data_IF_363366821118
#
_entry.id   IF_363366821118
#
_cell.length_a   1.000
_cell.length_b   1.000
_cell.length_c   1.000
_cell.angle_alpha   90.00
_cell.angle_beta   90.00
_cell.angle_gamma   90.00
#
_symmetry.space_group_name_H-M   'P 1'
#
loop_
_entity.id
_entity.type
_entity.pdbx_description
1 polymer ?
#
# COMPACT_ATOMS: atom_id res chain seq x y z
N UNK A 1 -70.69 40.00 18.85
CA UNK A 1 -70.09 39.39 19.29
C UNK A 1 -69.63 37.58 18.78
N UNK A 2 -70.33 36.96 17.84
CA UNK A 2 -69.70 36.06 17.25
C UNK A 2 -69.37 36.38 15.97
N UNK A 3 -68.83 37.47 15.29
CA UNK A 3 -68.03 37.94 14.26
C UNK A 3 -66.15 38.11 15.30
N UNK A 4 -66.08 39.08 16.05
CA UNK A 4 -65.40 39.57 16.79
C UNK A 4 -64.19 38.35 17.01
N UNK A 5 -65.39 36.99 17.65
CA UNK A 5 -64.15 35.96 18.48
C UNK A 5 -63.36 35.40 16.65
N UNK A 6 -64.41 35.57 16.13
CA UNK A 6 -63.43 34.92 14.80
C UNK A 6 -62.00 35.77 14.40
N UNK A 7 -62.56 36.93 14.28
CA UNK A 7 -61.12 37.48 14.17
C UNK A 7 -60.23 37.60 14.60
N UNK A 8 -60.31 37.23 15.70
CA UNK A 8 -59.34 37.27 16.65
C UNK A 8 -58.50 35.96 16.75
N UNK A 9 -59.27 34.89 16.88
CA UNK A 9 -58.80 33.28 16.12
C UNK A 9 -58.24 33.87 14.84
N UNK A 10 -58.61 34.32 13.55
CA UNK A 10 -57.79 34.15 12.58
C UNK A 10 -56.17 34.49 12.90
N UNK A 11 -56.72 35.93 13.40
CA UNK A 11 -55.00 36.82 13.94
C UNK A 11 -54.08 35.78 14.24
N UNK A 12 -54.66 34.98 15.23
CA UNK A 12 -53.67 34.03 16.28
C UNK A 12 -53.31 33.29 15.05
N UNK A 13 -54.28 32.58 14.74
CA UNK A 13 -53.83 31.16 13.98
C UNK A 13 -52.90 32.00 12.66
N UNK A 14 -53.17 33.27 12.52
CA UNK A 14 -51.78 33.96 11.07
C UNK A 14 -50.48 34.33 11.91
N UNK A 15 -50.34 34.55 13.01
CA UNK A 15 -49.19 34.89 13.82
C UNK A 15 -48.53 33.44 14.35
N UNK A 16 -49.33 32.46 14.17
CA UNK A 16 -48.44 31.33 14.77
C UNK A 16 -47.97 30.92 13.11
N UNK A 17 -48.84 31.62 12.29
CA UNK A 17 -48.05 30.23 11.04
C UNK A 17 -47.09 31.11 10.48
N UNK A 18 -47.28 33.01 11.02
CA UNK A 18 -45.94 33.78 10.46
C UNK A 18 -44.67 33.37 11.26
N UNK A 19 -44.93 33.22 12.56
CA UNK A 19 -44.09 32.50 13.42
C UNK A 19 -43.03 31.45 13.27
N UNK A 20 -44.12 30.38 12.88
CA UNK A 20 -43.77 29.03 12.10
C UNK A 20 -42.71 29.60 10.84
N UNK A 21 -43.39 30.11 9.90
CA UNK A 21 -42.05 30.08 8.81
C UNK A 21 -41.17 30.84 8.60
N UNK A 22 -41.01 32.14 9.92
CA UNK A 22 -39.86 32.47 10.61
C UNK A 22 -38.69 31.69 11.30
N UNK A 23 -39.61 31.00 12.46
CA UNK A 23 -38.89 29.78 12.64
C UNK A 23 -38.12 28.68 11.50
N UNK A 24 -38.64 28.14 10.61
CA UNK A 24 -38.41 27.83 9.67
C UNK A 24 -36.79 28.02 9.03
N UNK A 25 -37.22 29.48 8.62
CA UNK A 25 -36.41 30.35 7.95
C UNK A 25 -35.09 30.03 8.53
N UNK A 26 -35.09 30.53 10.03
CA UNK A 26 -33.62 30.71 11.15
C UNK A 26 -33.35 29.22 11.62
N UNK A 27 -34.26 28.59 11.69
CA UNK A 27 -33.67 27.22 12.62
C UNK A 27 -32.21 26.63 11.39
N UNK A 28 -32.55 26.82 10.26
CA UNK A 28 -30.99 26.11 9.43
C UNK A 28 -30.29 27.25 10.03
N UNK A 29 -30.05 28.33 10.56
CA UNK A 29 -29.10 29.38 10.66
C UNK A 29 -28.31 29.08 12.05
N UNK A 30 -29.58 28.50 12.96
CA UNK A 30 -29.43 28.80 14.60
C UNK A 30 -28.95 27.05 14.67
N UNK A 31 -29.38 26.61 13.89
CA UNK A 31 -28.92 24.86 13.64
C UNK A 31 -27.18 25.26 12.29
N UNK A 32 -26.41 25.53 12.85
CA UNK A 32 -25.32 25.96 12.08
C UNK A 32 -25.31 24.15 12.04
N UNK A 33 -25.81 23.35 11.09
CA UNK A 33 -25.44 22.21 10.42
C UNK A 33 -23.85 22.24 10.10
N UNK A 34 -23.35 21.27 11.44
CA UNK A 34 -21.53 21.52 11.01
C UNK A 34 -21.67 21.31 9.53
N UNK A 35 -21.68 22.02 8.21
CA UNK A 35 -21.06 21.46 7.39
C UNK A 35 -19.47 20.55 7.89
N UNK A 36 -19.79 19.02 7.48
CA UNK A 36 -18.54 18.31 7.31
C UNK A 36 -17.85 19.27 6.72
N UNK A 37 -16.70 19.10 6.84
CA UNK A 37 -15.83 19.74 6.53
C UNK A 37 -15.20 19.03 4.85
N UNK A 38 -15.13 19.74 4.09
CA UNK A 38 -15.08 19.12 2.93
C UNK A 38 -14.23 17.78 2.80
N UNK A 39 -14.61 16.85 1.99
CA UNK A 39 -13.54 16.01 2.12
C UNK A 39 -12.72 15.44 0.90
N UNK A 40 -11.76 15.49 1.74
CA UNK A 40 -10.26 15.83 1.20
C UNK A 40 -10.28 14.86 -0.17
N UNK A 41 -10.14 15.39 -1.14
CA UNK A 41 -9.87 14.68 -2.54
C UNK A 41 -8.65 13.73 -2.89
N UNK A 42 -8.62 12.70 -2.64
CA UNK A 42 -7.18 11.79 -3.06
C UNK A 42 -6.95 11.20 -4.14
N UNK A 43 -6.39 11.55 -4.90
CA UNK A 43 -5.81 10.47 -6.03
C UNK A 43 -4.73 9.08 -6.10
N UNK A 44 -5.61 8.09 -6.25
CA UNK A 44 -4.52 6.32 -5.96
C UNK A 44 -4.17 6.19 -7.50
N UNK A 45 -2.71 6.76 -7.56
CA UNK A 45 -2.43 5.95 -9.19
C UNK A 45 -1.17 4.96 -9.27
N UNK A 46 -1.89 4.15 -9.76
CA UNK A 46 -1.26 2.88 -9.55
C UNK A 46 -0.36 2.60 -10.67
N UNK A 47 0.52 1.80 -11.46
CA UNK A 47 1.60 1.51 -12.19
C UNK A 47 0.31 0.42 -13.11
N UNK A 48 0.26 -0.12 -12.15
CA UNK A 48 -0.88 -1.81 -13.19
C UNK A 48 -2.18 -0.82 -13.89
N UNK A 49 -2.40 -2.23 -14.80
CA UNK A 49 -3.77 -1.62 -15.63
C UNK A 49 -5.14 -2.11 -14.97
N UNK A 50 -5.39 -2.34 -14.08
CA UNK A 50 -6.05 -2.95 -13.05
C UNK A 50 -5.68 -3.04 -11.26
N UNK A 51 -6.98 -2.90 -10.91
CA UNK A 51 -6.65 -2.96 -9.33
C UNK A 51 -6.49 -4.35 -8.42
N UNK A 52 -6.69 -5.53 -9.27
CA UNK A 52 -7.06 -6.57 -8.91
C UNK A 52 -5.76 -7.13 -7.83
N UNK A 53 -4.76 -6.83 -7.64
CA UNK A 53 -3.55 -7.09 -6.85
C UNK A 53 -3.49 -5.96 -5.82
N UNK A 54 -4.35 -4.93 -5.80
CA UNK A 54 -4.75 -4.07 -4.92
C UNK A 54 -5.86 -4.29 -3.88
N UNK A 55 -6.25 -4.70 -3.82
CA UNK A 55 -7.28 -5.54 -3.20
C UNK A 55 -7.45 -5.22 -1.91
N UNK A 56 -6.81 -5.91 -1.51
CA UNK A 56 -6.04 -5.71 0.15
C UNK A 56 -5.68 -4.07 0.82
N UNK A 57 -4.53 -3.88 -0.21
CA UNK A 57 -4.29 -2.49 -0.09
C UNK A 57 -5.41 -1.07 -0.15
N UNK A 58 -6.51 -1.54 -1.17
CA UNK A 58 -7.60 -0.65 -1.41
C UNK A 58 -8.51 -0.62 -0.08
N UNK A 59 -8.83 -1.92 0.37
CA UNK A 59 -9.40 -1.83 1.70
C UNK A 59 -8.71 -0.92 2.97
N UNK A 60 -7.51 -1.21 3.15
CA UNK A 60 -7.06 -0.10 3.95
C UNK A 60 -6.98 1.25 3.66
N UNK A 61 -7.03 1.61 2.39
CA UNK A 61 -7.28 3.02 1.69
C UNK A 61 -8.72 3.02 2.15
N UNK A 62 -9.18 2.64 1.89
CA UNK A 62 -10.94 3.11 1.84
C UNK A 62 -11.41 3.09 3.81
N UNK A 63 -10.94 1.93 4.35
CA UNK A 63 -11.03 2.27 6.11
C UNK A 63 -10.61 3.72 6.09
N UNK A 64 -9.26 3.96 5.64
CA UNK A 64 -8.84 5.25 6.26
C UNK A 64 -8.95 6.11 5.76
N UNK A 65 -9.75 6.52 4.71
CA UNK A 65 -10.43 7.31 3.78
C UNK A 65 -11.80 7.70 4.65
N UNK A 66 -12.64 6.62 5.30
CA UNK A 66 -13.72 7.11 5.88
C UNK A 66 -13.64 7.31 7.25
N UNK A 67 -12.54 7.46 8.04
CA UNK A 67 -12.10 7.64 8.90
C UNK A 67 -12.05 9.30 9.20
N UNK A 68 -10.74 8.95 8.12
CA UNK A 68 -10.37 10.34 7.92
C UNK A 68 -11.23 11.54 7.03
N UNK A 69 -12.29 11.40 6.83
CA UNK A 69 -12.86 12.58 5.99
C UNK A 69 -11.92 12.49 4.42
N UNK A 70 -11.57 11.35 3.56
CA UNK A 70 -10.99 11.39 2.29
C UNK A 70 -12.06 11.06 1.19
N UNK A 71 -11.84 11.29 -0.06
CA UNK A 71 -12.78 10.57 -1.03
C UNK A 71 -11.58 10.34 -1.99
N UNK A 72 -11.49 8.88 -2.02
CA UNK A 72 -10.43 8.02 -2.89
C UNK A 72 -11.00 7.93 -4.44
N UNK A 73 -9.79 8.75 -5.24
CA UNK A 73 -9.84 8.38 -6.78
C UNK A 73 -8.65 6.90 -7.26
N UNK A 74 -9.45 6.27 -7.78
CA UNK A 74 -8.31 4.94 -8.37
C UNK A 74 -8.10 5.43 -9.96
N UNK A 75 -6.64 5.63 -10.20
CA UNK A 75 -6.22 5.56 -10.83
C UNK A 75 -5.27 4.62 -11.84
N UNK A 76 -5.57 3.87 -12.91
CA UNK A 76 -4.56 2.93 -13.06
C UNK A 76 -4.34 3.23 -14.84
N UNK A 77 -3.12 2.63 -15.57
CA UNK A 77 -2.90 2.95 -16.27
C UNK A 77 -3.06 1.73 -17.62
N UNK A 78 -2.90 2.79 -18.86
CA UNK A 78 -3.45 1.84 -20.12
C UNK A 78 -2.23 0.52 -20.31
N UNK A 79 -0.66 0.83 -19.95
CA UNK A 79 0.38 -0.22 -20.49
C UNK A 79 0.84 -0.06 -18.81
N UNK A 80 0.95 -1.57 -18.34
CA UNK A 80 1.47 -1.59 -16.92
C UNK A 80 3.16 -0.93 -16.94
N UNK A 81 3.34 -0.71 -15.75
CA UNK A 81 4.34 0.42 -15.33
C UNK A 81 5.21 1.31 -16.64
N UNK A 82 3.80 2.47 -17.38
CA UNK A 82 4.36 2.71 -18.63
C UNK A 82 4.34 4.56 -17.11
N UNK A 83 5.80 5.27 -17.62
CA UNK A 83 6.18 6.37 -16.03
C UNK A 83 5.86 7.25 -17.23
N UNK A 84 5.86 7.82 -18.80
CA UNK A 84 5.28 8.53 -19.00
C UNK A 84 3.61 8.71 -18.72
N UNK A 85 2.94 8.06 -19.25
CA UNK A 85 1.53 8.08 -19.51
C UNK A 85 1.27 8.06 -17.84
N UNK A 86 1.90 7.10 -16.68
CA UNK A 86 1.87 8.06 -14.98
C UNK A 86 2.01 9.25 -15.01
N UNK A 87 3.31 10.07 -15.16
CA UNK A 87 3.67 10.96 -14.95
C UNK A 87 2.55 12.18 -15.80
N UNK A 88 1.89 11.61 -16.86
CA UNK A 88 0.29 12.52 -17.36
C UNK A 88 -0.75 12.91 -16.93
N UNK A 89 -0.83 11.85 -16.52
CA UNK A 89 -1.96 11.80 -15.05
C UNK A 89 -1.62 12.12 -13.89
N UNK A 90 -0.68 12.30 -13.51
CA UNK A 90 0.13 12.87 -12.28
C UNK A 90 -0.13 14.64 -12.09
N UNK A 91 0.28 14.96 -13.28
CA UNK A 91 0.10 16.22 -13.52
C UNK A 91 -1.73 16.76 -13.93
N UNK A 92 -2.27 15.79 -14.57
CA UNK A 92 -3.93 16.56 -14.60
C UNK A 92 -4.52 16.07 -13.62
N UNK A 93 -3.93 15.17 -12.33
CA UNK A 93 -4.64 15.60 -11.51
C UNK A 93 -4.71 16.24 -10.32
N UNK A 94 -3.33 16.66 -10.10
CA UNK A 94 -2.40 17.92 -9.46
C UNK A 94 -3.18 19.35 -10.08
N UNK A 95 -3.17 19.33 -11.71
CA UNK A 95 -3.58 20.80 -11.97
C UNK A 95 -5.46 20.64 -11.93
N UNK A 96 -5.73 19.28 -11.91
CA UNK A 96 -7.06 19.14 -11.08
C UNK A 96 -7.74 19.45 -9.82
N UNK A 97 -6.91 19.66 -9.24
CA UNK A 97 -7.28 19.97 -7.82
C UNK A 97 -7.10 18.80 -6.91
N UNK A 98 -6.29 17.95 -7.10
CA UNK A 98 -6.16 16.81 -5.59
C UNK A 98 -5.59 17.28 -4.42
N UNK A 99 -5.96 17.00 -3.28
CA UNK A 99 -5.37 17.35 -1.66
C UNK A 99 -4.19 16.99 -1.81
N UNK A 100 -3.70 15.59 -2.26
CA UNK A 100 -2.85 15.12 -2.67
C UNK A 100 -2.94 13.36 -3.22
N UNK A 101 -1.99 13.07 -3.28
CA UNK A 101 -1.78 11.81 -4.24
C UNK A 101 -1.09 10.68 -3.59
N UNK A 102 -1.54 9.26 -3.73
CA UNK A 102 -0.60 8.10 -3.40
C UNK A 102 -0.48 7.37 -4.28
N UNK A 103 0.94 7.77 -4.81
CA UNK A 103 1.45 6.50 -5.96
C UNK A 103 2.28 5.34 -6.07
N UNK A 104 1.98 5.00 -6.36
CA UNK A 104 2.67 3.19 -6.18
C UNK A 104 3.74 4.04 -8.17
N UNK A 105 4.76 4.42 -7.79
CA UNK A 105 5.75 4.22 -8.89
C UNK A 105 6.14 3.32 -10.45
N UNK A 106 5.62 4.04 -11.65
CA UNK A 106 5.79 2.73 -12.56
C UNK A 106 7.42 2.98 -12.41
N UNK A 107 8.08 4.31 -12.47
CA UNK A 107 9.31 4.72 -12.46
C UNK A 107 9.77 5.78 -11.74
N UNK A 108 10.44 5.16 -10.35
CA UNK A 108 10.92 6.06 -9.14
C UNK A 108 11.52 7.24 -9.84
N UNK A 109 12.55 7.32 -10.58
CA UNK A 109 13.60 7.87 -11.18
C UNK A 109 12.52 9.15 -11.97
N UNK A 110 12.08 8.81 -12.54
CA UNK A 110 10.85 9.85 -13.94
C UNK A 110 9.91 10.37 -12.67
N UNK A 111 9.20 9.91 -12.15
CA UNK A 111 8.30 10.20 -11.29
C UNK A 111 9.13 11.68 -10.23
N UNK A 112 10.39 10.97 -9.01
CA UNK A 112 11.50 12.56 -8.82
C UNK A 112 11.32 13.66 -9.62
N UNK A 113 11.70 13.26 -11.42
CA UNK A 113 11.99 14.16 -12.06
C UNK A 113 10.53 15.27 -12.31
N UNK A 114 9.86 14.26 -12.29
CA UNK A 114 8.34 15.00 -12.03
C UNK A 114 7.96 15.99 -10.94
N UNK A 115 8.13 15.25 -9.87
CA UNK A 115 8.45 15.97 -8.17
C UNK A 115 8.58 17.42 -8.31
N UNK A 116 10.12 17.27 -8.87
CA UNK A 116 11.20 18.01 -9.08
C UNK A 116 10.74 19.68 -9.53
N UNK A 117 9.58 19.20 -10.68
CA UNK A 117 9.40 20.04 -11.62
C UNK A 117 7.65 20.77 -11.08
N UNK A 118 6.98 20.32 -9.98
CA UNK A 118 6.14 21.46 -9.22
C UNK A 118 5.94 21.25 -7.70
N UNK A 119 6.85 21.64 -6.94
CA UNK A 119 6.72 21.49 -5.81
C UNK A 119 6.25 21.99 -5.08
N UNK A 120 5.17 23.29 -4.78
CA UNK A 120 4.48 23.92 -4.36
C UNK A 120 3.22 23.12 -4.46
N UNK A 121 2.28 22.25 -5.23
CA UNK A 121 1.08 22.18 -5.28
C UNK A 121 0.08 21.21 -4.81
N UNK A 122 0.95 19.90 -4.53
CA UNK A 122 0.30 18.81 -3.66
C UNK A 122 1.25 17.91 -3.47
N UNK A 123 1.31 17.50 -2.55
CA UNK A 123 1.86 16.35 -1.59
C UNK A 123 1.88 14.82 -1.88
N UNK A 124 2.51 14.41 -2.10
CA UNK A 124 2.83 13.16 -3.22
C UNK A 124 2.84 11.99 -1.70
N UNK A 125 2.55 10.70 -1.76
CA UNK A 125 2.82 10.19 -0.98
C UNK A 125 2.97 8.81 -1.75
N UNK A 126 4.51 7.90 -1.33
CA UNK A 126 4.86 6.48 -2.53
C UNK A 126 4.32 5.76 -1.44
N UNK A 127 4.42 4.62 -2.18
CA UNK A 127 3.67 3.11 -1.57
C UNK A 127 5.45 2.33 -2.30
N UNK A 128 5.88 1.28 -1.27
CA UNK A 128 6.48 0.76 -2.02
C UNK A 128 8.29 1.06 -2.54
N UNK A 129 8.30 2.06 -3.35
CA UNK A 129 9.78 2.62 -3.87
C UNK A 129 9.90 3.77 -3.00
N UNK A 130 10.89 4.27 -2.72
CA UNK A 130 11.66 5.89 -2.42
C UNK A 130 11.90 6.57 -3.39
N UNK A 131 10.96 7.96 -3.42
CA UNK A 131 11.25 9.06 -4.37
C UNK A 131 11.34 9.80 -3.87
N UNK A 132 12.33 10.93 -4.59
CA UNK A 132 12.83 12.09 -3.59
C UNK A 132 12.11 13.12 -4.12
N UNK A 133 11.88 14.21 -3.14
CA UNK A 133 10.46 14.74 -3.25
C UNK A 133 9.00 14.30 -2.39
N UNK A 134 9.00 13.51 -2.78
CA UNK A 134 7.71 12.92 -2.45
C UNK A 134 7.51 13.29 -0.68
N UNK A 135 5.99 13.43 -0.26
CA UNK A 135 6.15 13.92 0.92
C UNK A 135 5.53 12.75 2.12
N UNK A 136 6.20 11.53 1.66
CA UNK A 136 6.03 10.68 2.43
C UNK A 136 6.48 9.01 1.52
N UNK A 137 6.54 7.66 2.34
CA UNK A 137 7.27 6.59 1.62
C UNK A 137 6.28 5.73 3.23
N UNK A 138 5.35 4.98 2.36
CA UNK A 138 4.85 3.51 2.88
C UNK A 138 5.54 2.09 2.32
N UNK A 139 6.67 1.99 2.72
CA UNK A 139 7.15 0.48 2.86
C UNK A 139 8.41 0.35 3.77
N UNK A 140 8.54 -0.98 4.09
CA UNK A 140 9.37 -1.67 4.99
C UNK A 140 10.83 -1.07 4.63
N UNK A 141 11.83 -1.13 5.57
CA UNK A 141 13.14 -0.78 5.18
C UNK A 141 13.90 -1.93 4.46
N UNK A 142 13.79 -2.00 2.98
CA UNK A 142 14.31 -2.36 2.36
C UNK A 142 15.73 -3.57 2.23
N UNK A 143 16.47 -3.13 2.54
CA UNK A 143 18.03 -3.60 2.94
C UNK A 143 17.91 -4.61 4.64
N UNK A 144 16.66 -3.96 5.16
CA UNK A 144 16.65 -4.84 6.47
C UNK A 144 15.52 -5.99 6.46
N UNK A 145 14.90 -6.12 5.27
CA UNK A 145 14.02 -7.40 4.71
C UNK A 145 15.12 -8.27 4.42
N UNK A 146 16.08 -7.30 3.49
CA UNK A 146 16.78 -8.37 2.75
C UNK A 146 17.87 -9.03 3.81
N UNK A 147 18.40 -8.63 4.81
CA UNK A 147 19.14 -8.77 5.74
C UNK A 147 18.97 -9.83 7.04
N UNK A 148 17.12 -9.67 7.19
CA UNK A 148 16.45 -10.58 8.70
C UNK A 148 16.06 -11.76 7.35
N UNK A 149 16.11 -11.85 6.47
CA UNK A 149 15.66 -12.92 5.58
C UNK A 149 16.48 -13.51 5.39
N UNK A 150 18.07 -12.83 5.47
CA UNK A 150 19.53 -13.83 5.10
C UNK A 150 19.71 -14.23 6.45
N UNK A 151 19.70 -13.64 7.38
CA UNK A 151 19.36 -14.08 8.75
C UNK A 151 18.77 -15.81 9.08
N UNK A 152 17.30 -15.53 8.92
CA UNK A 152 16.72 -16.75 8.65
C UNK A 152 17.12 -18.23 7.81
N UNK A 153 17.90 -17.51 6.56
CA UNK A 153 18.62 -19.02 5.35
C UNK A 153 19.76 -19.16 6.32
N UNK A 154 20.24 -18.23 7.36
CA UNK A 154 21.59 -18.61 7.81
C UNK A 154 21.67 -19.66 9.02
N UNK A 155 20.06 -19.93 9.58
CA UNK A 155 19.75 -21.21 10.68
C UNK A 155 19.59 -22.20 10.33
N UNK A 156 19.52 -22.36 8.92
CA UNK A 156 19.31 -23.59 8.22
C UNK A 156 20.24 -23.75 7.25
N UNK A 157 21.85 -22.87 6.88
CA UNK A 157 22.68 -23.43 6.33
C UNK A 157 23.82 -24.21 6.54
N UNK A 158 24.04 -24.82 5.25
CA UNK A 158 24.74 -26.16 5.66
C UNK A 158 26.23 -26.22 4.40
N UNK A 159 26.19 -25.25 4.23
CA UNK A 159 27.55 -24.58 3.22
C UNK A 159 26.77 -24.78 1.34
N UNK A 160 27.43 -23.95 1.13
CA UNK A 160 27.10 -23.99 -0.61
C UNK A 160 27.15 -22.83 -0.87
N UNK A 161 26.73 -22.50 -2.24
CA UNK A 161 26.58 -20.96 -2.88
C UNK A 161 25.47 -20.53 -2.94
N UNK A 162 25.15 -19.27 -2.35
CA UNK A 162 23.21 -18.90 -2.30
C UNK A 162 23.43 -18.38 -3.69
N UNK A 163 22.01 -18.45 -3.97
CA UNK A 163 21.82 -17.94 -5.42
C UNK A 163 20.82 -16.69 -5.15
N UNK A 164 21.08 -15.37 -5.16
CA UNK A 164 19.79 -14.33 -5.42
C UNK A 164 19.58 -13.97 -6.30
N UNK A 165 17.79 -13.79 -6.03
CA UNK A 165 17.30 -13.48 -7.41
C UNK A 165 16.77 -12.05 -7.34
N UNK A 166 17.25 -11.39 -8.05
CA UNK A 166 17.55 -9.92 -8.25
C UNK A 166 17.10 -9.44 -9.83
N UNK A 167 15.72 -9.05 -9.83
CA UNK A 167 15.70 -8.95 -11.47
C UNK A 167 15.58 -7.36 -11.75
N UNK A 168 15.68 -6.64 -10.46
CA UNK A 168 15.53 -4.85 -10.41
C UNK A 168 16.51 -4.59 -9.16
N UNK A 169 18.06 -4.37 -9.82
CA UNK A 169 18.68 -4.16 -9.01
C UNK A 169 19.02 -2.57 -8.57
N UNK A 170 18.17 -1.82 -9.07
CA UNK A 170 18.66 -0.13 -9.41
C UNK A 170 16.94 0.28 -8.22
N UNK A 171 16.55 -0.70 -7.61
CA UNK A 171 15.26 -0.57 -7.19
C UNK A 171 14.95 -0.76 -5.73
N UNK A 172 14.49 -0.90 -5.01
CA UNK A 172 14.40 -1.10 -3.79
C UNK A 172 13.94 -2.67 -3.27
N UNK A 173 13.68 -3.54 -4.72
CA UNK A 173 14.37 -5.23 -4.32
C UNK A 173 15.59 -5.26 -4.41
N UNK A 174 16.76 -4.37 -5.51
CA UNK A 174 18.27 -4.09 -5.57
C UNK A 174 18.76 -4.34 -3.58
N UNK A 175 17.97 -3.05 -3.12
CA UNK A 175 18.96 -2.82 -1.85
C UNK A 175 18.37 -3.96 -0.79
N UNK A 176 17.16 -4.75 -1.07
CA UNK A 176 16.65 -6.14 -0.47
C UNK A 176 17.81 -7.34 -0.68
N UNK A 177 18.12 -7.19 -1.98
CA UNK A 177 19.64 -8.31 -2.86
C UNK A 177 20.35 -7.89 -1.75
N UNK A 178 20.79 -6.76 -1.66
CA UNK A 178 22.23 -6.05 -1.48
C UNK A 178 21.93 -6.26 0.45
N UNK A 179 21.35 -6.29 1.00
CA UNK A 179 21.03 -6.34 2.52
C UNK A 179 21.57 -7.74 3.32
N UNK A 180 20.87 -8.58 1.88
CA UNK A 180 20.88 -10.32 1.94
C UNK A 180 22.40 -10.09 1.78
N UNK A 181 23.14 -9.94 0.79
CA UNK A 181 24.31 -10.31 0.32
C UNK A 181 25.17 -10.06 1.32
N UNK A 182 25.34 -8.80 2.19
CA UNK A 182 26.16 -8.10 2.89
C UNK A 182 25.96 -9.45 4.26
N UNK A 183 24.91 -9.45 4.88
CA UNK A 183 24.03 -10.63 5.74
C UNK A 183 25.19 -11.84 5.66
N UNK A 184 25.19 -12.45 4.41
CA UNK A 184 25.58 -13.79 3.92
C UNK A 184 27.47 -13.16 4.02
N UNK A 185 27.84 -12.55 3.18
CA UNK A 185 29.24 -12.42 3.51
C UNK A 185 30.21 -12.04 4.61
N UNK A 186 28.94 -11.29 5.58
CA UNK A 186 29.49 -11.24 6.70
C UNK A 186 30.00 -12.74 7.26
N UNK A 187 29.18 -13.73 6.91
CA UNK A 187 29.31 -15.25 7.45
C UNK A 187 30.49 -16.07 6.40
N UNK A 188 31.02 -15.23 5.54
CA UNK A 188 31.86 -16.15 4.69
C UNK A 188 30.84 -16.65 3.47
N UNK A 189 29.41 -16.70 3.71
CA UNK A 189 28.66 -17.69 2.76
C UNK A 189 29.28 -17.35 0.91
N UNK A 190 29.40 -17.82 0.03
CA UNK A 190 29.96 -17.84 -1.06
C UNK A 190 28.20 -17.40 -1.61
N UNK A 191 28.43 -16.05 -2.94
CA UNK A 191 26.81 -15.64 -3.02
C UNK A 191 26.88 -15.33 -4.67
N UNK A 192 25.93 -16.13 -5.66
CA UNK A 192 26.16 -15.75 -6.81
C UNK A 192 24.43 -14.45 -7.10
N UNK A 193 24.61 -13.70 -7.84
CA UNK A 193 23.45 -13.07 -8.35
C UNK A 193 22.76 -13.52 -9.72
N UNK A 194 21.56 -13.75 -9.80
CA UNK A 194 21.29 -14.15 -11.57
C UNK A 194 19.59 -12.58 -11.42
N UNK A 195 18.87 -12.11 -12.23
CA UNK A 195 17.65 -11.52 -12.70
C UNK A 195 16.94 -12.86 -12.77
N UNK A 196 16.99 -14.29 -13.10
CA UNK A 196 15.50 -14.80 -12.49
C UNK A 196 16.39 -16.09 -12.33
N UNK A 197 15.39 -17.67 -11.81
CA UNK A 197 16.22 -18.76 -11.78
C UNK A 197 16.38 -18.93 -13.03
N UNK A 198 18.27 -19.48 -13.15
CA UNK A 198 18.42 -19.69 -14.53
C UNK A 198 17.38 -21.17 -14.99
N UNK A 199 17.07 -21.45 -15.96
CA UNK A 199 16.16 -22.20 -17.21
C UNK A 199 16.85 -23.77 -17.17
N UNK A 200 18.09 -24.07 -17.17
CA UNK A 200 18.67 -25.32 -16.58
C UNK A 200 18.34 -25.70 -15.02
N UNK A 201 18.61 -27.13 -14.75
CA UNK A 201 18.14 -27.57 -13.64
C UNK A 201 19.34 -26.74 -12.59
N UNK A 202 18.90 -25.74 -11.62
CA UNK A 202 20.00 -25.08 -10.56
C UNK A 202 20.87 -25.86 -9.81
N UNK A 203 22.15 -25.34 -9.55
CA UNK A 203 22.71 -26.26 -8.83
C UNK A 203 22.92 -26.19 -7.26
N UNK A 204 22.39 -24.80 -6.69
CA UNK A 204 22.23 -24.05 -6.12
C UNK A 204 21.37 -25.12 -4.64
N UNK A 205 21.78 -25.03 -3.76
CA UNK A 205 20.73 -25.55 -2.44
C UNK A 205 20.22 -24.60 -1.93
N UNK A 206 20.32 -23.11 -1.91
CA UNK A 206 20.03 -22.31 -1.86
C UNK A 206 19.18 -20.98 -2.45
N UNK A 207 18.42 -20.48 -2.43
CA UNK A 207 17.85 -19.61 -3.56
C UNK A 207 17.23 -18.65 -2.45
N UNK A 208 17.09 -17.47 -2.61
CA UNK A 208 16.47 -15.81 -1.78
C UNK A 208 16.38 -15.67 -3.34
N UNK A 209 14.38 -15.06 -3.29
CA UNK A 209 13.92 -13.87 -3.90
C UNK A 209 13.39 -13.04 -3.02
N UNK A 210 13.57 -12.01 -4.07
CA UNK A 210 13.39 -10.66 -3.20
C UNK A 210 12.12 -9.75 -3.57
N UNK A 211 11.56 -10.16 -4.86
CA UNK A 211 10.13 -9.54 -5.18
C UNK A 211 8.74 -10.69 -5.29
N UNK A 212 7.84 -11.09 -5.38
CA UNK A 212 6.92 -11.34 -5.05
C UNK A 212 6.45 -12.03 -6.19
N UNK A 213 6.63 -11.71 -7.53
CA UNK A 213 6.53 -12.49 -8.93
C UNK A 213 7.26 -13.45 -8.51
N UNK A 214 8.71 -13.07 -8.51
CA UNK A 214 9.78 -13.99 -8.66
C UNK A 214 10.07 -15.17 -7.38
N UNK A 215 9.44 -14.58 -6.55
CA UNK A 215 8.92 -15.66 -5.55
C UNK A 215 7.81 -17.12 -5.66
N UNK A 216 6.64 -16.53 -6.05
CA UNK A 216 5.85 -17.65 -6.94
C UNK A 216 6.52 -17.89 -7.83
N UNK A 217 6.94 -17.33 -8.53
CA UNK A 217 7.42 -18.41 -10.32
C UNK A 217 8.61 -19.65 -9.95
N UNK A 218 9.30 -19.13 -8.67
CA UNK A 218 10.65 -19.68 -7.82
C UNK A 218 10.29 -21.22 -7.73
N UNK A 219 8.67 -20.30 -6.27
CA UNK A 219 8.30 -21.58 -5.68
C UNK A 219 7.27 -22.58 -6.59
N UNK A 220 6.53 -21.92 -7.75
CA UNK A 220 6.07 -22.98 -8.89
C UNK A 220 6.34 -24.30 -9.63
N UNK A 221 7.62 -23.42 -10.05
CA UNK A 221 9.00 -23.90 -10.85
C UNK A 221 9.58 -25.50 -9.82
N UNK A 222 9.72 -24.66 -8.72
CA UNK A 222 10.34 -26.12 -7.76
C UNK A 222 9.52 -26.85 -7.36
N UNK A 223 8.38 -26.85 -7.59
CA UNK A 223 6.82 -27.80 -7.39
C UNK A 223 6.43 -28.51 -8.91
N UNK A 224 6.66 -27.62 -9.63
CA UNK A 224 6.57 -28.51 -10.91
C UNK A 224 7.63 -29.30 -11.59
N UNK A 225 8.97 -29.10 -11.14
CA UNK A 225 10.18 -29.51 -11.46
C UNK A 225 11.02 -30.85 -10.15
N UNK A 226 9.98 -30.93 -9.32
CA UNK A 226 10.82 -31.45 -7.87
C UNK A 226 11.82 -30.70 -7.68
N UNK A 227 12.28 -29.72 -7.92
CA UNK A 227 13.84 -29.00 -7.78
C UNK A 227 13.80 -29.00 -5.78
N UNK A 228 15.31 -29.49 -5.87
CA UNK A 228 15.84 -29.99 -4.23
C UNK A 228 16.02 -28.53 -3.62
N UNK A 229 16.20 -27.24 -4.19
CA UNK A 229 16.38 -26.17 -3.05
C UNK A 229 15.92 -25.39 -2.46
N UNK A 230 16.45 -25.08 -1.20
CA UNK A 230 15.34 -24.38 -0.30
C UNK A 230 15.21 -22.81 -1.01
N UNK A 231 14.06 -22.32 -0.80
CA UNK A 231 13.85 -21.26 -1.04
C UNK A 231 13.25 -20.28 0.18
N UNK A 232 14.05 -19.36 -0.02
CA UNK A 232 13.24 -18.21 0.75
C UNK A 232 13.15 -16.46 0.21
N UNK A 233 11.99 -15.99 0.56
CA UNK A 233 11.05 -15.56 -0.46
C UNK A 233 10.71 -13.76 0.26
N UNK A 234 9.86 -13.18 -0.50
CA UNK A 234 9.18 -11.95 0.26
C UNK A 234 7.32 -12.27 -0.63
N UNK A 235 6.35 -11.44 0.03
CA UNK A 235 5.40 -11.41 -0.16
C UNK A 235 4.39 -12.29 0.97
N UNK A 236 3.12 -11.67 0.73
CA UNK A 236 1.85 -12.10 1.69
C UNK A 236 0.47 -12.71 0.34
N UNK A 237 0.93 -12.33 -0.64
CA UNK A 237 -0.26 -12.86 -2.16
C UNK A 237 -0.88 -14.21 -1.44
N UNK A 238 -1.90 -14.32 -1.72
CA UNK A 238 -2.57 -15.95 -1.59
C UNK A 238 -1.23 -17.19 -2.53
N UNK A 239 -1.32 -16.98 -3.62
CA UNK A 239 -0.32 -17.89 -4.14
C UNK A 239 0.79 -17.91 -3.44
N UNK A 240 1.56 -16.89 -2.83
CA UNK A 240 2.99 -17.63 -2.08
C UNK A 240 2.85 -17.87 -0.65
N UNK A 241 1.79 -17.16 0.02
CA UNK A 241 1.52 -17.85 1.49
C UNK A 241 0.96 -19.71 0.90
N UNK A 242 0.25 -20.18 -0.20
CA UNK A 242 -0.33 -21.17 -0.93
C UNK A 242 1.24 -22.01 -0.83
N UNK A 243 2.06 -21.78 -0.96
CA UNK A 243 3.19 -22.27 -1.52
C UNK A 243 4.42 -22.24 -0.23
N UNK A 244 4.16 -21.80 0.63
CA UNK A 244 4.89 -22.01 2.19
C UNK A 244 3.73 -22.83 2.81
N UNK A 245 2.48 -22.84 2.78
CA UNK A 245 2.10 -23.74 3.41
C UNK A 245 2.29 -25.42 2.99
N UNK A 246 2.55 -25.21 1.70
CA UNK A 246 2.94 -26.59 0.82
C UNK A 246 4.68 -27.17 1.18
N UNK A 247 5.58 -26.08 2.11
CA UNK A 247 6.59 -26.21 2.13
C UNK A 247 7.50 -26.04 0.94
N UNK A 248 7.23 -25.42 -0.33
CA UNK A 248 7.84 -25.34 -1.67
C UNK A 248 8.98 -24.03 -1.21
N UNK A 249 8.05 -23.11 -0.04
CA UNK A 249 8.97 -22.12 0.64
C UNK A 249 9.41 -22.59 2.04
N UNK A 250 10.77 -22.12 2.28
CA UNK A 250 11.16 -22.45 3.31
C UNK A 250 11.29 -21.40 4.45
N UNK A 251 11.29 -20.20 3.95
CA UNK A 251 10.96 -18.59 4.87
C UNK A 251 10.51 -17.58 4.49
N UNK A 252 9.63 -16.45 4.49
CA UNK A 252 8.94 -15.46 3.41
C UNK A 252 9.31 -14.42 4.35
N UNK A 253 9.87 -12.76 4.05
CA UNK A 253 9.31 -11.87 4.47
C UNK A 253 8.12 -11.36 3.92
N UNK A 254 7.11 -11.28 4.77
CA UNK A 254 6.15 -10.52 4.88
C UNK A 254 5.35 -9.49 5.57
N UNK A 255 4.38 -8.50 4.88
CA UNK A 255 4.06 -7.28 5.74
C UNK A 255 2.52 -7.12 5.05
N UNK A 256 1.75 -6.31 6.11
CA UNK A 256 0.20 -6.02 5.74
C UNK A 256 0.10 -4.92 4.26
N UNK A 257 -0.73 -5.54 3.28
CA UNK A 257 -0.66 -4.93 2.32
C UNK A 257 -2.01 -3.82 2.41
N UNK A 258 -2.94 -4.30 3.83
CA UNK A 258 -3.83 -3.51 4.08
C UNK A 258 -3.25 -2.17 5.15
N UNK A 259 -2.25 -2.72 5.80
CA UNK A 259 -1.83 -1.81 6.62
C UNK A 259 -0.66 -0.60 5.94
N UNK A 260 -0.43 -0.85 4.79
CA UNK A 260 0.24 -0.39 4.03
C UNK A 260 -0.65 0.41 3.14
N UNK A 261 -2.13 0.22 2.30
CA UNK A 261 -2.56 0.92 2.26
C UNK A 261 -3.58 1.74 2.96
N UNK A 262 -3.68 1.82 4.54
CA UNK A 262 -4.35 2.56 5.19
C UNK A 262 -3.03 3.72 5.66
N UNK A 263 -2.09 3.14 6.01
CA UNK A 263 -0.95 4.36 6.15
C UNK A 263 -0.96 5.36 4.89
N UNK A 264 -0.78 4.75 3.70
CA UNK A 264 -0.65 5.53 2.49
C UNK A 264 -1.79 6.19 2.15
N UNK A 265 -2.95 6.39 2.76
CA UNK A 265 -4.28 7.62 3.21
C UNK A 265 -4.12 8.37 4.07
N UNK A 266 -3.42 7.66 5.08
CA UNK A 266 -3.29 9.00 6.29
C UNK A 266 -2.09 9.47 6.19
N UNK A 267 -1.16 9.27 5.55
CA UNK A 267 0.40 9.84 5.74
C UNK A 267 -0.18 11.10 4.49
N UNK A 268 -0.92 10.84 3.52
CA UNK A 268 -1.54 12.03 2.26
C UNK A 268 -2.23 12.51 3.25
N UNK A 269 -3.47 12.55 3.99
CA UNK A 269 -4.22 12.93 4.74
C UNK A 269 -3.21 14.32 5.39
N UNK A 270 -2.23 13.41 6.43
CA UNK A 270 -1.39 14.09 7.11
C UNK A 270 -0.88 15.70 6.29
N UNK A 271 -0.39 15.21 4.92
CA UNK A 271 0.27 15.93 4.47
C UNK A 271 -0.70 17.00 3.85
N UNK A 272 -1.54 17.02 3.44
CA UNK A 272 -2.99 17.57 2.74
C UNK A 272 -2.89 18.84 3.93
N UNK A 273 -3.13 18.50 4.90
CA UNK A 273 -3.69 19.26 5.93
C UNK A 273 -2.99 19.80 6.77
N UNK A 274 -1.35 19.91 6.06
CA UNK A 274 0.03 20.47 6.76
C UNK A 274 -0.17 20.16 8.62
N UNK A 275 -0.63 19.18 8.82
CA UNK A 275 -0.65 19.04 10.15
C UNK A 275 0.73 18.62 10.53
N UNK A 276 0.94 18.42 12.06
CA UNK A 276 2.06 18.02 12.56
C UNK A 276 2.28 16.32 12.12
N UNK A 277 3.66 16.12 11.35
CA UNK A 277 3.46 14.82 10.73
C UNK A 277 4.27 13.84 11.52
N UNK A 278 3.99 13.29 12.33
CA UNK A 278 4.34 11.95 12.83
C UNK A 278 5.16 11.14 11.92
N UNK A 279 6.11 11.20 11.66
CA UNK A 279 6.85 10.06 10.98
C UNK A 279 6.21 8.34 11.36
N UNK A 280 5.51 7.78 10.55
CA UNK A 280 5.01 6.86 11.22
C UNK A 280 6.34 5.54 11.25
N UNK A 281 7.49 6.06 10.60
CA UNK A 281 8.21 4.88 10.63
C UNK A 281 8.12 3.97 9.39
N UNK A 282 9.15 3.14 9.24
CA UNK A 282 9.33 2.13 7.98
C UNK A 282 7.71 0.91 8.32
N UNK A 283 7.23 1.01 7.38
CA UNK A 283 6.08 -0.29 7.75
C UNK A 283 6.63 -1.89 8.15
N UNK A 284 6.09 -2.18 9.22
CA UNK A 284 6.82 -3.35 9.87
C UNK A 284 6.65 -4.67 9.22
N UNK A 285 7.27 -5.67 9.28
CA UNK A 285 7.53 -6.81 8.71
C UNK A 285 8.01 -8.18 9.45
N UNK A 286 7.44 -8.83 9.43
CA UNK A 286 7.65 -10.45 9.91
C UNK A 286 8.48 -11.41 9.13
N UNK A 287 9.24 -12.44 9.82
CA UNK A 287 9.90 -13.37 8.82
C UNK A 287 9.01 -14.32 9.37
N UNK A 288 8.67 -15.07 8.06
CA UNK A 288 7.51 -16.36 8.47
C UNK A 288 7.74 -17.68 8.10
N UNK A 289 7.88 -18.75 8.81
CA UNK A 289 7.74 -19.95 8.41
C UNK A 289 6.72 -20.97 8.47
N UNK A 290 6.88 -22.09 7.83
CA UNK A 290 5.61 -23.11 7.78
C UNK A 290 5.06 -23.58 8.99
N UNK A 291 6.14 -23.47 9.75
CA UNK A 291 5.14 -23.65 11.78
C UNK A 291 4.79 -22.80 11.76
N UNK A 292 4.87 -21.51 11.73
CA UNK A 292 3.93 -20.40 12.16
C UNK A 292 3.32 -19.45 11.67
N UNK A 293 2.74 -20.26 10.08
CA UNK A 293 1.60 -19.57 9.53
C UNK A 293 0.70 -19.17 10.45
N UNK A 294 -0.14 -20.08 11.13
CA UNK A 294 -1.16 -19.68 12.25
C UNK A 294 -0.58 -18.88 13.25
N UNK A 295 -0.12 -18.49 13.53
CA UNK A 295 0.46 -17.56 14.75
C UNK A 295 -0.47 -16.69 14.51
N UNK A 296 -1.48 -15.89 15.55
CA UNK A 296 -1.98 -14.99 15.57
C UNK A 296 -1.41 -13.42 15.14
N UNK A 297 -0.74 -13.35 15.28
CA UNK A 297 0.42 -12.54 14.92
C UNK A 297 0.84 -12.23 13.09
N UNK A 298 0.38 -13.14 12.33
CA UNK A 298 0.91 -13.62 11.50
C UNK A 298 -0.44 -13.83 10.35
N UNK A 299 -1.34 -14.50 10.69
CA UNK A 299 -2.55 -14.51 10.46
C UNK A 299 -3.02 -13.52 9.39
N UNK A 300 -3.34 -12.29 10.01
CA UNK A 300 -3.38 -10.41 9.75
C UNK A 300 -2.39 -10.30 8.52
N UNK A 301 -1.11 -11.10 8.77
CA UNK A 301 -0.06 -10.62 7.56
C UNK A 301 -0.65 -11.78 6.03
N UNK A 302 -0.91 -12.72 6.14
CA UNK A 302 -0.99 -13.63 5.04
C UNK A 302 -2.49 -14.30 4.92
N UNK A 303 -3.41 -14.08 5.68
CA UNK A 303 -4.69 -14.03 5.52
C UNK A 303 -5.91 -12.82 5.80
N UNK A 304 -5.44 -12.09 5.02
CA UNK A 304 -6.40 -11.02 5.15
C UNK A 304 -7.83 -11.27 5.25
N UNK A 305 -8.25 -10.80 6.17
CA UNK A 305 -10.02 -11.12 6.26
C UNK A 305 -10.32 -10.37 5.22
N UNK A 306 -11.06 -10.65 4.06
CA UNK A 306 -11.90 -9.98 3.27
C UNK A 306 -13.63 -9.45 3.65
N UNK A 307 -13.53 -8.34 4.43
CA UNK A 307 -14.62 -7.98 4.72
C UNK A 307 -15.71 -7.62 3.96
N UNK A 308 -16.38 -8.43 3.12
CA UNK A 308 -17.46 -8.23 2.23
C UNK A 308 -18.12 -6.93 2.74
N UNK A 309 -17.83 -5.89 1.89
CA UNK A 309 -18.55 -4.73 1.84
C UNK A 309 -20.06 -5.14 1.57
N UNK A 310 -21.05 -5.04 2.41
CA UNK A 310 -22.37 -5.41 1.73
C UNK A 310 -22.52 -4.53 0.76
N UNK A 311 -23.79 -5.38 -0.26
CA UNK A 311 -24.35 -4.50 -1.62
C UNK A 311 -25.24 -3.71 -0.73
#
# INVERSE_FOLDING_TARGET
>A
MKRDRNDLVEIIILGVLGSLVVLTLAAPQLLQVRRSPPLLSLSILLRDTDSSGWTVARQGMEQAADELGAELRFLTLTVQNDSEEQTAILFREIDGGADALVVVPAGPDDLTLALSQRPDHCPVVTLESSVEGAAGIVAPTDEEVGRRLALALLEDWTGGPVLLLDPLPQTGIGARAEGARAALEERGVPVRQAAALPQDRPEERWVMAFEPLATQQAAERKEAEELGFALYGVGSGAAITAQLERGNISALAAWSDYAAGYLAVRQAVEAAMRADRQDPGPLAFSIVRGEDIYAPENQKLLFPIMSSSGR
#
